data_IF_564487625012
#
_entry.id   IF_564487625012
#
_cell.length_a   1.000
_cell.length_b   1.000
_cell.length_c   1.000
_cell.angle_alpha   90.00
_cell.angle_beta   90.00
_cell.angle_gamma   90.00
#
_symmetry.space_group_name_H-M   'P 1'
#
loop_
_entity.id
_entity.type
_entity.pdbx_description
1 polymer ?
#
# COMPACT_ATOMS: atom_id res chain seq x y z
N UNK A 1 26.09 56.38 6.95
CA UNK A 1 26.72 55.32 6.95
C UNK A 1 26.28 54.34 7.57
N UNK A 2 25.62 53.86 8.55
CA UNK A 2 25.40 53.57 9.75
C UNK A 2 23.81 53.34 9.31
N UNK A 3 22.64 53.97 8.83
CA UNK A 3 21.62 53.22 8.62
C UNK A 3 21.36 52.63 7.50
N UNK A 4 21.91 52.19 6.85
CA UNK A 4 21.89 51.70 5.62
C UNK A 4 22.22 50.16 5.80
N UNK A 5 23.17 50.09 7.01
CA UNK A 5 23.59 48.19 6.75
C UNK A 5 22.01 48.05 8.07
N UNK A 6 21.67 48.79 9.09
CA UNK A 6 20.28 48.08 10.05
C UNK A 6 19.01 47.73 8.60
N UNK A 7 18.88 48.27 7.81
CA UNK A 7 17.94 48.13 6.57
C UNK A 7 18.46 46.44 5.36
N UNK A 8 19.15 46.65 5.69
CA UNK A 8 20.26 45.38 4.74
C UNK A 8 19.99 44.34 5.53
N UNK A 9 19.89 43.92 6.42
CA UNK A 9 20.03 43.04 7.98
C UNK A 9 18.36 42.84 8.14
N UNK A 10 17.27 43.97 7.94
CA UNK A 10 15.98 43.19 8.35
C UNK A 10 15.52 42.84 6.85
N UNK A 11 16.00 42.95 5.87
CA UNK A 11 15.37 42.42 3.92
C UNK A 11 16.15 40.71 4.13
N UNK A 12 17.16 40.55 4.74
CA UNK A 12 17.99 39.58 4.42
C UNK A 12 17.21 38.21 5.17
N UNK A 13 16.59 38.34 6.68
CA UNK A 13 16.31 37.66 7.23
C UNK A 13 14.31 37.42 7.06
N UNK A 14 13.91 38.38 6.05
CA UNK A 14 12.24 37.87 5.38
C UNK A 14 12.73 37.20 4.22
N UNK A 15 13.76 37.05 4.20
CA UNK A 15 13.93 36.20 2.61
C UNK A 15 14.38 34.50 2.59
N UNK A 16 14.58 34.47 4.11
CA UNK A 16 15.11 33.33 4.49
C UNK A 16 13.98 32.81 5.19
N UNK A 17 12.95 33.17 5.42
CA UNK A 17 11.72 32.56 5.96
C UNK A 17 10.39 31.87 4.99
N UNK A 18 10.74 32.34 3.94
CA UNK A 18 9.66 32.33 2.80
C UNK A 18 10.35 30.96 2.08
N UNK A 19 11.51 30.33 1.81
CA UNK A 19 11.80 29.22 1.44
C UNK A 19 11.85 27.72 2.08
N UNK A 20 11.42 28.11 3.66
CA UNK A 20 10.42 27.13 4.83
C UNK A 20 9.17 26.37 4.03
N UNK A 21 8.57 26.83 2.91
CA UNK A 21 6.99 26.28 2.42
C UNK A 21 7.29 25.65 1.36
N UNK A 22 8.45 24.87 0.68
CA UNK A 22 8.20 23.62 0.40
C UNK A 22 8.99 22.62 1.12
N UNK A 23 8.13 22.75 2.58
CA UNK A 23 7.82 21.80 3.40
C UNK A 23 6.70 20.60 2.21
N UNK A 24 7.34 19.70 1.71
CA UNK A 24 6.56 18.57 0.82
C UNK A 24 5.47 17.87 1.59
N UNK A 25 3.97 18.14 1.57
CA UNK A 25 2.66 18.51 1.76
C UNK A 25 3.02 16.65 2.75
N UNK A 26 3.49 16.30 3.35
CA UNK A 26 3.02 15.22 4.18
C UNK A 26 2.54 15.42 5.48
N UNK A 27 2.36 16.34 6.30
CA UNK A 27 2.55 16.44 7.80
C UNK A 27 0.88 17.17 7.97
N UNK A 28 0.08 17.36 6.95
CA UNK A 28 -1.08 17.89 7.32
C UNK A 28 -2.37 17.55 6.80
N UNK A 29 -2.37 16.38 6.26
CA UNK A 29 -3.97 15.63 7.11
C UNK A 29 -4.06 14.78 7.89
N UNK A 30 -3.81 15.42 9.08
CA UNK A 30 -4.26 15.52 10.65
C UNK A 30 -6.00 15.60 10.06
N UNK A 31 -6.73 14.89 9.70
CA UNK A 31 -7.89 15.67 8.75
C UNK A 31 -9.17 14.75 8.92
N UNK A 32 -9.56 14.19 9.97
CA UNK A 32 -10.92 12.96 10.41
C UNK A 32 -10.11 11.70 10.05
N UNK A 33 -9.59 11.07 11.17
CA UNK A 33 -9.72 9.93 11.88
C UNK A 33 -11.49 9.50 11.31
N UNK A 34 -11.52 8.97 10.54
CA UNK A 34 -12.40 8.27 9.42
C UNK A 34 -12.84 7.54 10.17
N UNK A 35 -14.04 6.89 11.77
CA UNK A 35 -14.33 6.01 12.06
C UNK A 35 -14.77 4.82 11.54
N UNK A 36 -14.01 4.24 10.96
CA UNK A 36 -14.71 2.83 10.21
C UNK A 36 -15.55 1.78 11.02
N UNK A 37 -16.41 1.77 10.93
CA UNK A 37 -17.31 0.74 12.15
C UNK A 37 -16.35 -0.42 11.93
N UNK A 38 -16.40 -1.55 12.82
CA UNK A 38 -15.95 -2.63 12.88
C UNK A 38 -16.72 -3.93 12.10
N UNK A 39 -18.14 -3.25 11.35
CA UNK A 39 -19.05 -4.24 10.65
C UNK A 39 -18.31 -3.72 9.01
N UNK A 40 -17.91 -2.17 8.71
CA UNK A 40 -17.30 -2.00 7.30
C UNK A 40 -16.03 -2.26 7.25
N UNK A 41 -14.89 -2.70 8.49
CA UNK A 41 -13.72 -3.18 8.25
C UNK A 41 -13.84 -4.80 7.66
N UNK A 42 -14.36 -5.35 8.67
CA UNK A 42 -15.07 -7.06 8.27
C UNK A 42 -15.31 -6.94 6.74
N UNK A 43 -16.22 -6.41 6.52
CA UNK A 43 -16.25 -6.35 5.44
C UNK A 43 -15.65 -6.11 3.89
N UNK A 44 -14.49 -5.50 4.60
CA UNK A 44 -13.61 -5.47 3.58
C UNK A 44 -12.11 -6.03 3.50
N UNK A 45 -12.13 -6.89 4.74
CA UNK A 45 -11.41 -7.80 4.74
C UNK A 45 -11.98 -9.55 4.34
N UNK A 46 -13.64 -9.64 4.49
CA UNK A 46 -13.71 -10.84 3.48
C UNK A 46 -14.04 -10.59 2.04
N UNK A 47 -14.23 -9.01 1.31
CA UNK A 47 -13.80 -8.90 -0.06
C UNK A 47 -12.07 -8.78 -0.54
N UNK A 48 -11.24 -8.87 0.70
CA UNK A 48 -9.66 -8.61 0.26
C UNK A 48 -9.35 -10.24 0.41
N UNK A 49 -10.26 -10.96 0.98
CA UNK A 49 -9.46 -12.32 0.85
C UNK A 49 -10.32 -13.10 -0.39
N UNK A 50 -11.69 -12.82 -0.36
CA UNK A 50 -12.53 -13.39 -1.79
C UNK A 50 -11.26 -12.77 -2.94
N UNK A 51 -11.33 -11.48 -3.19
CA UNK A 51 -10.51 -10.85 -4.29
C UNK A 51 -8.87 -11.57 -4.09
N UNK A 52 -8.55 -11.88 -3.21
CA UNK A 52 -7.27 -12.45 -3.19
C UNK A 52 -6.81 -14.02 -3.50
N UNK A 53 -7.62 -14.34 -3.05
CA UNK A 53 -7.84 -15.39 -3.83
C UNK A 53 -8.35 -16.13 -5.44
N UNK A 54 -9.19 -15.49 -5.65
CA UNK A 54 -9.43 -14.99 -6.79
C UNK A 54 -7.71 -14.59 -8.20
N UNK A 55 -7.34 -13.69 -7.33
CA UNK A 55 -6.02 -13.15 -7.89
C UNK A 55 -5.12 -14.01 -8.15
N UNK A 56 -4.47 -14.21 -7.09
CA UNK A 56 -3.57 -15.83 -7.13
C UNK A 56 -3.71 -17.24 -7.78
N UNK A 57 -5.52 -17.45 -8.18
CA UNK A 57 -5.73 -18.34 -8.97
C UNK A 57 -5.51 -17.98 -10.76
N UNK A 58 -5.91 -16.74 -10.81
CA UNK A 58 -5.47 -16.14 -12.07
C UNK A 58 -4.18 -16.10 -12.59
N UNK A 59 -3.42 -15.76 -11.47
CA UNK A 59 -1.65 -15.48 -11.54
C UNK A 59 -1.42 -16.46 -12.00
N UNK A 60 -1.50 -17.91 -11.01
CA UNK A 60 -0.79 -19.26 -11.27
C UNK A 60 -1.46 -19.63 -12.59
N UNK A 61 -2.54 -19.91 -12.91
CA UNK A 61 -2.52 -20.05 -14.35
C UNK A 61 -2.45 -18.96 -15.19
N UNK A 62 -2.14 -18.00 -15.20
CA UNK A 62 -0.92 -17.44 -15.89
C UNK A 62 -0.03 -17.56 -16.15
N UNK A 63 0.60 -17.95 -14.88
CA UNK A 63 2.37 -18.75 -15.34
C UNK A 63 2.04 -20.05 -15.61
N UNK A 64 1.71 -20.88 -15.42
CA UNK A 64 1.28 -22.56 -15.72
C UNK A 64 1.39 -22.48 -17.34
N UNK A 65 0.64 -21.05 -17.80
CA UNK A 65 0.59 -20.92 -19.63
C UNK A 65 1.43 -19.93 -19.97
N UNK A 66 2.40 -19.56 -19.52
CA UNK A 66 3.39 -18.94 -20.01
C UNK A 66 5.01 -19.87 -19.95
N UNK A 67 5.67 -19.48 -20.65
CA UNK A 67 7.23 -19.80 -20.88
C UNK A 67 7.79 -19.84 -19.59
N UNK A 68 7.31 -19.56 -18.50
CA UNK A 68 7.55 -19.97 -17.41
C UNK A 68 7.45 -21.34 -16.46
N UNK A 69 6.60 -21.64 -16.93
CA UNK A 69 6.18 -23.10 -16.79
C UNK A 69 7.40 -23.80 -16.55
N UNK A 70 7.50 -24.52 -15.39
CA UNK A 70 8.24 -25.23 -14.84
C UNK A 70 9.72 -24.90 -14.68
N UNK A 71 9.87 -23.14 -14.35
CA UNK A 71 11.41 -22.69 -14.26
C UNK A 71 11.50 -22.26 -13.26
N UNK A 72 12.31 -22.04 -12.04
CA UNK A 72 12.88 -21.60 -10.99
C UNK A 72 12.06 -20.27 -11.02
N UNK A 73 11.76 -19.26 -12.02
CA UNK A 73 11.08 -18.09 -11.59
C UNK A 73 9.78 -17.88 -11.93
N UNK A 74 9.12 -19.33 -11.90
CA UNK A 74 7.77 -19.10 -11.56
C UNK A 74 7.19 -19.53 -10.10
N UNK A 75 8.76 -20.44 -9.50
CA UNK A 75 8.26 -20.56 -8.36
C UNK A 75 8.38 -19.04 -7.36
N UNK A 76 9.58 -18.48 -7.82
CA UNK A 76 9.56 -16.99 -7.33
C UNK A 76 8.64 -16.50 -7.30
N UNK A 77 7.52 -16.44 -8.60
CA UNK A 77 6.58 -15.41 -8.91
C UNK A 77 5.19 -15.34 -7.88
N UNK A 78 5.47 -17.11 -8.18
CA UNK A 78 3.35 -17.72 -6.84
C UNK A 78 4.30 -17.37 -5.58
N UNK A 79 5.44 -17.51 -4.91
CA UNK A 79 5.87 -17.43 -3.88
C UNK A 79 5.43 -15.94 -3.75
N UNK A 80 5.25 -15.29 -4.31
CA UNK A 80 5.07 -13.48 -3.70
C UNK A 80 3.48 -13.60 -3.96
N UNK A 81 2.80 -14.05 -4.68
CA UNK A 81 1.05 -13.92 -4.69
C UNK A 81 1.09 -15.10 -3.08
N UNK A 82 1.28 -16.06 -2.68
CA UNK A 82 1.16 -16.68 -1.54
C UNK A 82 1.67 -16.12 -0.40
N UNK A 83 2.83 -15.14 -0.52
CA UNK A 83 3.29 -14.17 0.63
C UNK A 83 2.08 -13.30 1.03
N UNK A 84 0.87 -12.63 -0.54
CA UNK A 84 -0.05 -11.74 0.02
C UNK A 84 -1.18 -12.56 0.69
N UNK A 85 -1.53 -13.30 0.00
CA UNK A 85 -2.32 -14.77 0.82
C UNK A 85 -2.42 -14.92 1.94
N UNK A 86 -1.13 -15.45 2.86
CA UNK A 86 -1.09 -15.56 3.96
C UNK A 86 -1.01 -14.06 4.40
N UNK A 87 -0.47 -13.15 4.24
CA UNK A 87 -0.97 -12.01 4.92
C UNK A 87 -2.09 -11.65 4.93
N UNK A 88 -3.12 -11.90 4.26
CA UNK A 88 -4.30 -11.23 4.03
C UNK A 88 -5.31 -12.07 5.28
N UNK A 89 -4.84 -13.61 5.04
CA UNK A 89 -5.52 -14.69 5.99
C UNK A 89 -4.88 -14.27 7.17
N UNK A 90 -3.64 -14.24 8.05
CA UNK A 90 -3.41 -13.56 9.69
C UNK A 90 -4.28 -12.34 9.68
N UNK A 91 -3.83 -11.40 8.77
CA UNK A 91 -5.13 -10.32 9.05
C UNK A 91 -6.18 -10.18 8.91
N UNK A 92 -6.82 -11.43 8.84
CA UNK A 92 -8.80 -11.44 9.11
C UNK A 92 -8.73 -12.14 10.22
N UNK A 93 -7.84 -13.20 10.59
CA UNK A 93 -8.08 -13.88 11.70
C UNK A 93 -7.78 -12.97 12.95
N UNK A 94 -6.73 -12.38 13.05
CA UNK A 94 -6.09 -11.36 13.80
C UNK A 94 -7.35 -10.16 14.18
N UNK A 95 -8.37 -9.61 13.13
CA UNK A 95 -9.56 -8.81 13.02
C UNK A 95 -10.40 -9.54 13.94
N UNK A 96 -10.43 -10.79 13.78
CA UNK A 96 -11.81 -11.57 14.46
C UNK A 96 -11.72 -11.90 15.48
N UNK A 97 -10.14 -12.24 16.08
CA UNK A 97 -9.28 -12.70 16.99
C UNK A 97 -9.01 -10.95 18.21
N UNK A 98 -8.78 -10.21 17.92
CA UNK A 98 -8.02 -9.24 18.20
C UNK A 98 -9.15 -7.88 18.69
N UNK A 99 -9.30 -7.56 19.71
CA UNK A 99 -9.48 -6.64 20.35
C UNK A 99 -8.96 -5.26 20.54
N UNK A 100 -8.31 -5.18 19.74
CA UNK A 100 -7.29 -3.72 19.49
C UNK A 100 -6.98 -3.22 17.65
N UNK A 101 -7.40 -1.91 17.54
CA UNK A 101 -6.89 -1.57 16.15
C UNK A 101 -4.90 -1.53 16.25
N UNK A 102 -4.56 -1.60 17.14
CA UNK A 102 -3.41 -1.20 17.01
C UNK A 102 -2.31 -2.45 16.30
N UNK A 103 -2.89 -4.10 16.71
CA UNK A 103 -2.25 -5.19 16.61
C UNK A 103 -3.07 -5.47 14.80
N UNK A 104 -3.79 -4.94 14.80
CA UNK A 104 -4.65 -5.10 13.48
C UNK A 104 -3.34 -4.26 12.08
N UNK A 105 -3.37 -2.80 12.95
CA UNK A 105 -2.50 -1.83 11.84
C UNK A 105 -0.70 -2.82 11.54
N UNK A 106 -0.46 -3.44 12.15
CA UNK A 106 0.97 -4.01 11.80
C UNK A 106 0.47 -5.56 10.65
N UNK A 107 -0.35 -5.85 11.01
CA UNK A 107 -0.70 -6.37 9.89
C UNK A 107 -0.92 -5.93 8.52
N UNK A 108 -2.03 -5.38 8.85
CA UNK A 108 -2.03 -4.13 7.68
C UNK A 108 -1.21 -3.93 6.59
N UNK A 109 -0.38 -3.58 7.42
CA UNK A 109 1.34 -3.19 6.89
C UNK A 109 1.92 -4.65 6.05
N UNK A 110 2.25 -5.42 6.91
CA UNK A 110 2.43 -6.74 6.08
C UNK A 110 1.86 -6.93 4.99
N UNK A 111 0.33 -6.90 4.88
CA UNK A 111 -0.59 -6.99 3.73
C UNK A 111 0.18 -5.96 2.50
N UNK A 112 0.37 -4.78 3.02
CA UNK A 112 0.24 -3.79 1.35
C UNK A 112 2.21 -3.72 1.57
N UNK A 113 2.66 -4.47 2.24
CA UNK A 113 4.25 -4.58 1.70
C UNK A 113 4.44 -6.16 0.66
N UNK A 114 3.42 -7.03 1.20
CA UNK A 114 3.50 -8.38 0.12
C UNK A 114 2.44 -7.57 -1.47
N UNK A 115 1.84 -6.94 -1.28
CA UNK A 115 1.10 -6.64 -2.43
C UNK A 115 1.83 -4.99 -3.19
N UNK A 116 2.52 -4.62 -2.34
CA UNK A 116 4.02 -3.91 -3.30
C UNK A 116 4.88 -4.60 -4.18
N UNK A 117 5.02 -5.59 -3.70
CA UNK A 117 6.21 -7.10 -4.57
C UNK A 117 5.26 -7.52 -5.51
N UNK A 118 4.05 -7.64 -5.48
CA UNK A 118 3.02 -8.54 -6.15
C UNK A 118 2.64 -7.02 -7.73
N UNK A 119 2.47 -5.75 -7.02
CA UNK A 119 2.52 -4.50 -7.68
C UNK A 119 3.94 -3.96 -8.86
N UNK A 120 5.12 -4.69 -8.07
CA UNK A 120 6.53 -4.61 -8.69
C UNK A 120 6.73 -5.57 -9.79
N UNK A 121 5.83 -6.86 -9.43
CA UNK A 121 6.11 -8.00 -10.54
C UNK A 121 4.95 -7.30 -11.73
N UNK A 122 4.04 -7.31 -11.50
CA UNK A 122 2.87 -6.71 -12.67
C UNK A 122 3.45 -5.84 -13.48
N UNK A 123 4.12 -4.68 -13.06
CA UNK A 123 4.86 -3.26 -13.69
C UNK A 123 5.37 -3.81 -14.58
N UNK A 124 6.23 -4.95 -14.14
CA UNK A 124 7.47 -5.48 -14.74
C UNK A 124 6.91 -5.99 -16.17
N UNK A 125 5.43 -7.01 -16.39
CA UNK A 125 5.43 -7.88 -17.01
C UNK A 125 3.65 -8.22 -17.24
N UNK A 126 3.11 -7.79 -18.20
CA UNK A 126 2.01 -8.55 -18.21
C UNK A 126 1.61 -10.45 -18.17
N UNK A 127 0.81 -10.70 -17.41
CA UNK A 127 0.11 -11.77 -16.88
C UNK A 127 -0.79 -12.18 -17.85
N UNK A 128 -1.55 -11.42 -18.92
CA UNK A 128 -2.97 -11.54 -19.24
C UNK A 128 -3.87 -10.57 -18.52
N UNK A 129 -5.05 -10.20 -19.89
CA UNK A 129 -6.25 -9.02 -19.42
C UNK A 129 -7.09 -9.40 -17.99
N UNK A 130 -7.49 -10.77 -17.61
CA UNK A 130 -7.28 -11.63 -16.54
C UNK A 130 -7.07 -11.45 -15.60
N UNK A 131 -5.74 -11.46 -15.29
CA UNK A 131 -4.88 -11.40 -13.81
C UNK A 131 -4.73 -9.69 -14.04
N UNK A 132 -4.46 -8.84 -14.92
CA UNK A 132 -4.41 -7.54 -14.76
C UNK A 132 -5.38 -6.95 -13.74
N UNK A 133 -6.97 -7.60 -14.43
CA UNK A 133 -8.08 -7.00 -13.89
C UNK A 133 -8.33 -7.48 -12.77
N UNK A 134 -7.83 -8.88 -11.90
CA UNK A 134 -8.17 -8.96 -11.03
C UNK A 134 -6.93 -8.13 -9.78
N UNK A 135 -5.95 -8.44 -10.72
CA UNK A 135 -4.86 -7.27 -9.85
C UNK A 135 -5.37 -5.70 -9.56
N UNK A 136 -6.16 -5.00 -10.27
CA UNK A 136 -6.54 -3.88 -10.28
C UNK A 136 -7.83 -3.66 -8.94
N UNK A 137 -8.69 -5.11 -9.01
CA UNK A 137 -9.80 -4.54 -8.72
C UNK A 137 -8.69 -5.40 -6.67
N UNK A 138 -8.29 -6.17 -6.66
CA UNK A 138 -7.52 -6.30 -5.45
C UNK A 138 -6.97 -5.32 -5.26
N UNK A 139 -6.31 -4.36 -6.11
CA UNK A 139 -5.31 -3.37 -5.81
C UNK A 139 -6.37 -2.50 -5.07
N UNK A 140 -7.61 -2.44 -5.24
CA UNK A 140 -8.27 -1.37 -4.67
C UNK A 140 -8.83 -1.39 -3.67
N UNK A 141 -9.07 -2.09 -3.32
CA UNK A 141 -9.34 -2.40 -1.82
C UNK A 141 -8.27 -2.50 -1.08
N UNK A 142 -7.28 -3.48 -1.18
CA UNK A 142 -5.98 -2.90 -0.67
C UNK A 142 -6.12 -1.42 -0.81
N UNK A 143 -5.75 -0.52 -1.65
CA UNK A 143 -5.55 1.26 -0.94
C UNK A 143 -6.85 1.35 -0.39
N UNK A 144 -8.17 0.72 0.09
CA UNK A 144 -9.22 1.58 0.65
C UNK A 144 -8.28 0.92 2.35
N UNK A 145 -7.76 -0.40 2.71
CA UNK A 145 -7.41 -0.82 4.14
C UNK A 145 -6.35 -0.13 4.31
N UNK A 146 -4.87 1.09 3.40
CA UNK A 146 -4.15 1.53 3.22
C UNK A 146 -4.92 2.61 3.85
N UNK A 147 -6.41 3.54 3.80
CA UNK A 147 -6.84 4.12 4.00
C UNK A 147 -7.38 4.38 5.65
N UNK A 148 -7.72 2.99 5.66
CA UNK A 148 -8.10 3.00 6.96
C UNK A 148 -7.44 2.57 8.09
N UNK A 149 -6.00 2.52 7.88
CA UNK A 149 -5.39 2.02 9.15
C UNK A 149 -4.06 3.47 8.64
N UNK A 150 -4.34 4.47 8.36
CA UNK A 150 -3.90 5.92 7.83
C UNK A 150 -2.17 4.96 7.24
N UNK A 151 -2.31 4.32 6.34
CA UNK A 151 -0.74 3.60 5.92
C UNK A 151 -0.59 4.09 4.28
N UNK A 152 0.37 3.96 3.86
CA UNK A 152 1.25 4.19 2.41
C UNK A 152 -0.08 3.61 1.30
N UNK A 153 -0.46 3.86 0.36
CA UNK A 153 -0.79 3.35 -0.76
C UNK A 153 -0.28 2.01 -1.05
N UNK A 154 -0.45 0.99 -2.05
CA UNK A 154 -0.20 -0.58 -2.90
C UNK A 154 1.23 0.46 -3.80
N UNK A 155 2.49 0.33 -3.68
CA UNK A 155 3.33 0.89 -4.85
C UNK A 155 3.83 1.84 -4.36
N UNK A 156 3.43 2.61 -3.08
CA UNK A 156 4.03 3.87 -2.60
C UNK A 156 5.85 3.52 -1.84
N UNK A 157 6.66 4.53 -2.62
CA UNK A 157 8.14 4.39 -1.89
C UNK A 157 8.24 3.52 -0.42
N UNK A 158 7.22 4.00 0.15
CA UNK A 158 7.36 3.64 1.58
C UNK A 158 7.29 2.06 2.27
N UNK A 159 7.27 1.44 0.96
CA UNK A 159 7.22 -0.52 1.65
C UNK A 159 8.70 -0.49 0.38
N UNK A 160 9.40 -1.55 1.36
CA UNK A 160 10.91 -2.09 1.19
C UNK A 160 10.83 -3.64 0.77
#
# INVERSE_FOLDING_TARGET
>A
MRKNLLKLFVGLAAFLMIMSLTETNYAQRRGRAQGYSKQRVEQLLERLEERTDTFSNQFNKALDRSRLDGRKIEDRYTKVATVLENATDELRREFDFGDTRGETKQNARKVLNAATDVNRLLNKRNFGGQTETSWVRLRNELNLLARIYNLPAVGAGAYK
#
